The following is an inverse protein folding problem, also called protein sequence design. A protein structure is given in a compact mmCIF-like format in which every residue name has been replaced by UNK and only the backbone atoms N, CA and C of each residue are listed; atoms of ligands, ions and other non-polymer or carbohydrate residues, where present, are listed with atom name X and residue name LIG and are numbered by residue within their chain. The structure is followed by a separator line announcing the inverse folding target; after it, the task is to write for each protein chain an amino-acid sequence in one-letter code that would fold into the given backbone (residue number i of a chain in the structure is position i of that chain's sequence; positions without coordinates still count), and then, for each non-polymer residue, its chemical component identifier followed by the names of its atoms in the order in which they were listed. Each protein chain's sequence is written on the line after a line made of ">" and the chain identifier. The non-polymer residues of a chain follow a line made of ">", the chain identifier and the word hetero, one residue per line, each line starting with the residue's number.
data_IF_977909015981
#
_entry.id   IF_977909015981
#
_cell.length_a   1.000
_cell.length_b   1.000
_cell.length_c   1.000
_cell.angle_alpha   90.00
_cell.angle_beta   90.00
_cell.angle_gamma   90.00
#
_symmetry.space_group_name_H-M   'P 1'
#
loop_
_entity.id
_entity.type
_entity.pdbx_description
1 polymer ?
#
# COMPACT_ATOMS: atom_id res chain seq x y z
N UNK A 1 -0.61 25.52 2.99
CA UNK A 1 -1.65 24.84 4.00
C UNK A 1 -3.11 24.36 3.59
N UNK A 2 -3.23 22.79 3.42
CA UNK A 2 -4.19 22.51 2.86
C UNK A 2 -5.42 22.76 3.87
N UNK A 3 -6.32 23.32 3.33
CA UNK A 3 -7.91 23.84 4.15
C UNK A 3 -8.31 22.70 3.87
N UNK A 4 -8.74 21.84 5.23
CA UNK A 4 -9.64 20.58 5.47
C UNK A 4 -11.23 21.12 5.68
N UNK A 5 -11.58 22.32 5.96
CA UNK A 5 -13.01 22.99 5.78
C UNK A 5 -13.32 22.14 7.27
N UNK A 6 -13.07 22.43 8.00
CA UNK A 6 -13.66 21.40 9.57
C UNK A 6 -13.36 20.03 9.55
N UNK A 7 -12.84 19.28 8.33
CA UNK A 7 -12.94 17.70 8.51
C UNK A 7 -11.50 17.25 9.19
N UNK A 8 -12.21 16.53 9.98
CA UNK A 8 -10.67 15.54 10.87
C UNK A 8 -10.38 14.19 9.99
N UNK A 9 -9.17 14.06 9.27
CA UNK A 9 -8.55 12.61 8.85
C UNK A 9 -7.95 11.79 10.02
N UNK A 10 -8.72 10.93 9.50
CA UNK A 10 -8.34 9.59 10.29
C UNK A 10 -7.50 8.75 9.35
N UNK A 11 -6.44 8.36 9.99
CA UNK A 11 -5.97 7.26 8.95
C UNK A 11 -5.64 6.15 9.73
N UNK A 12 -6.32 5.35 9.16
CA UNK A 12 -6.22 3.29 9.77
C UNK A 12 -5.32 2.69 9.23
N UNK A 13 -4.33 3.17 9.68
CA UNK A 13 -2.64 2.64 9.07
C UNK A 13 -1.72 2.50 9.87
N UNK A 14 -1.19 1.13 10.44
CA UNK A 14 -0.21 1.14 11.25
C UNK A 14 1.44 0.92 10.67
N UNK A 15 1.03 1.30 8.96
CA UNK A 15 2.34 1.85 8.35
C UNK A 15 3.34 2.38 8.45
N UNK A 16 4.47 2.75 8.83
CA UNK A 16 5.12 4.12 9.29
C UNK A 16 5.47 4.66 7.95
N UNK A 17 5.15 3.85 6.94
CA UNK A 17 5.40 4.53 5.54
C UNK A 17 4.24 5.22 4.80
N UNK A 18 3.40 5.03 5.31
CA UNK A 18 1.92 5.55 5.20
C UNK A 18 1.92 6.96 5.84
N UNK A 19 2.32 6.70 7.23
CA UNK A 19 1.85 7.92 7.94
C UNK A 19 3.03 9.06 7.86
N UNK A 20 4.43 8.75 7.19
CA UNK A 20 5.31 9.54 6.40
C UNK A 20 4.89 10.16 5.36
N UNK A 21 4.20 9.52 4.64
CA UNK A 21 3.51 10.42 3.49
C UNK A 21 2.58 11.58 4.07
N UNK A 22 1.74 11.57 4.80
CA UNK A 22 0.56 12.17 5.12
C UNK A 22 1.28 13.24 5.87
N UNK A 23 2.29 13.35 6.58
CA UNK A 23 3.73 14.34 7.20
C UNK A 23 4.06 14.91 5.81
N UNK A 24 4.13 14.25 5.41
CA UNK A 24 5.48 14.81 3.65
C UNK A 24 4.45 15.80 2.96
N UNK A 25 3.09 15.54 3.14
CA UNK A 25 1.76 16.23 2.38
C UNK A 25 1.50 17.45 3.35
N UNK A 26 1.93 17.39 4.30
CA UNK A 26 1.30 18.56 5.59
C UNK A 26 -0.18 18.57 5.44
N UNK A 27 -1.05 17.05 5.73
CA UNK A 27 -2.15 16.91 5.85
C UNK A 27 -1.98 16.81 7.64
N UNK A 28 -3.09 17.33 8.61
CA UNK A 28 -2.99 17.23 9.51
C UNK A 28 -3.68 15.84 10.02
N UNK A 29 -3.33 14.69 10.24
CA UNK A 29 -4.43 14.03 10.68
C UNK A 29 -4.11 12.70 11.74
N UNK A 30 -5.33 11.84 12.36
CA UNK A 30 -5.12 11.18 13.63
C UNK A 30 -4.78 9.82 13.11
N UNK A 31 -3.95 8.83 13.74
CA UNK A 31 -4.08 7.43 13.61
C UNK A 31 -4.90 6.66 14.44
N UNK A 32 -5.78 6.02 13.74
CA UNK A 32 -6.86 5.15 14.87
C UNK A 32 -6.52 3.68 14.52
N UNK A 33 -6.43 2.48 15.15
CA UNK A 33 -6.40 0.92 14.45
C UNK A 33 -7.25 0.62 15.18
N UNK A 34 -7.61 -0.37 14.62
CA UNK A 34 -8.73 -1.40 14.42
C UNK A 34 -8.60 -2.66 13.67
N UNK A 35 -7.64 -3.87 14.75
CA UNK A 35 -7.15 -5.04 13.48
C UNK A 35 -8.65 -5.97 13.17
N UNK A 36 -8.07 -5.82 11.54
CA UNK A 36 -9.31 -7.12 11.30
C UNK A 36 -8.25 -8.47 10.71
N UNK A 37 -9.11 -9.19 10.31
CA UNK A 37 -8.69 -10.46 9.97
C UNK A 37 -8.01 -9.94 7.97
N UNK A 38 -7.02 -10.14 7.93
CA UNK A 38 -6.96 -9.60 6.07
C UNK A 38 -7.22 -11.15 5.26
N UNK A 39 -8.42 -11.45 5.25
CA UNK A 39 -8.38 -12.71 4.53
C UNK A 39 -9.37 -12.07 3.62
N UNK A 40 -9.43 -12.90 2.53
CA UNK A 40 -10.16 -11.96 0.94
C UNK A 40 -10.82 -13.71 0.02
N UNK A 41 -11.79 -13.41 -0.28
CA UNK A 41 -12.06 -14.07 -1.51
C UNK A 41 -11.12 -14.66 -2.77
N UNK A 42 -11.11 -16.22 -2.58
CA UNK A 42 -9.95 -16.13 -4.01
C UNK A 42 -10.43 -16.16 -5.13
N UNK A 43 -11.43 -15.91 -5.35
CA UNK A 43 -11.76 -15.62 -6.79
C UNK A 43 -11.22 -14.19 -7.66
N UNK A 44 -11.12 -13.74 -6.24
CA UNK A 44 -10.07 -12.18 -6.48
C UNK A 44 -8.92 -11.63 -7.10
N UNK A 45 -8.67 -10.94 -7.85
CA UNK A 45 -7.23 -10.93 -8.54
C UNK A 45 -7.02 -9.07 -9.23
N UNK A 46 -5.79 -9.15 -8.59
CA UNK A 46 -5.02 -8.21 -8.69
C UNK A 46 -5.77 -7.10 -7.75
N UNK A 47 -5.99 -5.80 -8.83
CA UNK A 47 -6.95 -4.98 -7.94
C UNK A 47 -8.13 -4.98 -7.21
N UNK A 48 -8.44 -6.29 -7.17
CA UNK A 48 -9.75 -6.74 -6.80
C UNK A 48 -9.66 -6.75 -5.36
N UNK A 49 -8.40 -7.09 -4.87
CA UNK A 49 -7.67 -7.57 -3.97
C UNK A 49 -7.50 -6.84 -3.27
N UNK A 50 -6.93 -6.07 -2.79
CA UNK A 50 -6.38 -4.21 -2.62
C UNK A 50 -7.60 -3.63 -2.63
N UNK A 51 -8.61 -3.30 -3.38
CA UNK A 51 -9.74 -3.03 -3.31
C UNK A 51 -10.35 -3.36 -1.89
N UNK A 52 -10.59 -5.05 -1.83
CA UNK A 52 -11.51 -5.73 -0.89
C UNK A 52 -10.38 -5.31 0.16
N UNK A 53 -9.50 -5.77 0.32
CA UNK A 53 -9.01 -5.08 1.74
C UNK A 53 -8.90 -4.20 2.65
N UNK A 54 -8.79 -3.07 1.21
CA UNK A 54 -8.59 -1.92 1.64
C UNK A 54 -10.42 -1.02 2.46
N UNK A 55 -11.89 -1.94 1.65
CA UNK A 55 -13.04 -1.69 2.59
C UNK A 55 -13.11 -2.66 3.64
N UNK A 56 -12.22 -3.95 3.68
CA UNK A 56 -12.70 -4.58 5.15
C UNK A 56 -11.43 -3.49 5.88
N UNK A 57 -10.55 -3.38 6.03
CA UNK A 57 -10.04 -1.94 6.85
C UNK A 57 -11.11 -1.23 7.31
N UNK A 58 -11.58 -0.61 6.63
CA UNK A 58 -12.71 0.66 6.90
C UNK A 58 -13.95 0.53 7.78
N UNK A 59 -14.04 -1.46 7.65
CA UNK A 59 -16.21 -1.99 8.00
C UNK A 59 -15.83 -1.74 9.54
N UNK A 60 -14.72 -1.62 10.49
CA UNK A 60 -14.71 -1.95 12.22
C UNK A 60 -15.29 0.04 12.59
N UNK A 61 -14.86 0.64 11.88
CA UNK A 61 -15.11 2.09 12.27
C UNK A 61 -16.56 2.87 11.66
N UNK A 62 -16.81 2.33 10.81
CA UNK A 62 -18.34 2.44 10.39
C UNK A 62 -19.40 3.17 11.30
N UNK A 63 -19.56 2.91 11.95
CA UNK A 63 -20.42 2.80 13.32
C UNK A 63 -19.39 3.56 14.28
N UNK A 64 -18.69 4.51 14.19
CA UNK A 64 -17.75 5.48 15.13
C UNK A 64 -17.38 6.34 14.53
N UNK A 65 -17.41 6.40 13.30
CA UNK A 65 -17.33 7.97 12.44
C UNK A 65 -18.43 8.82 12.92
N UNK A 66 -17.45 10.51 12.83
CA UNK A 66 -18.45 11.62 13.09
C UNK A 66 -18.97 12.21 11.98
N UNK A 67 -19.91 12.93 11.64
CA UNK A 67 -20.23 13.78 10.39
C UNK A 67 -19.03 14.41 9.65
N UNK A 68 -18.04 14.84 10.26
CA UNK A 68 -16.83 15.67 10.01
C UNK A 68 -15.23 15.11 9.38
N UNK A 69 -15.46 13.31 9.72
CA UNK A 69 -14.60 12.31 10.17
C UNK A 69 -14.56 12.18 8.25
N UNK A 70 -13.30 12.10 7.44
CA UNK A 70 -12.66 11.33 6.89
C UNK A 70 -11.99 10.13 6.94
N UNK A 71 -12.27 9.22 6.73
CA UNK A 71 -11.51 7.52 7.56
C UNK A 71 -10.74 7.31 6.24
N UNK A 72 -9.57 6.95 5.98
CA UNK A 72 -8.59 6.80 5.07
C UNK A 72 -8.29 4.95 5.64
N UNK A 73 -8.65 3.98 4.88
CA UNK A 73 -8.01 2.72 5.08
C UNK A 73 -7.22 2.65 3.25
N UNK A 74 -6.33 1.15 3.54
CA UNK A 74 -5.61 1.19 2.25
C UNK A 74 -4.45 -0.18 2.30
N UNK A 75 -4.31 -0.56 1.27
CA UNK A 75 -4.28 -1.82 1.20
C UNK A 75 -2.98 -1.63 -0.49
N UNK A 76 -1.99 -2.73 -0.43
CA UNK A 76 -0.94 -3.04 -1.16
C UNK A 76 -0.69 -4.24 -1.44
N UNK A 77 -0.78 -5.13 -2.83
CA UNK A 77 -0.69 -6.11 -3.42
C UNK A 77 0.65 -5.49 -4.52
N UNK A 78 1.27 -6.68 -4.20
CA UNK A 78 2.45 -6.72 -5.38
C UNK A 78 1.55 -8.32 -5.99
N UNK A 79 1.18 -8.18 -7.66
CA UNK A 79 0.99 -9.05 -8.27
C UNK A 79 1.58 -9.55 -9.48
N UNK A 80 2.30 -10.64 -9.69
CA UNK A 80 2.94 -11.06 -10.51
C UNK A 80 2.73 -12.62 -11.38
N UNK A 81 2.26 -12.65 -12.27
CA UNK A 81 1.87 -13.73 -13.27
C UNK A 81 0.44 -14.29 -13.07
N UNK A 82 -0.24 -13.27 -12.66
CA UNK A 82 -1.50 -13.86 -12.19
C UNK A 82 -1.28 -14.39 -10.36
N UNK A 83 -0.64 -14.00 -9.22
CA UNK A 83 -0.39 -14.76 -8.53
C UNK A 83 0.12 -13.30 -7.57
N UNK A 84 -0.61 -13.20 -6.26
CA UNK A 84 -0.05 -12.63 -5.57
C UNK A 84 0.58 -13.01 -4.49
N UNK A 85 1.74 -12.44 -3.89
CA UNK A 85 2.50 -12.23 -3.16
C UNK A 85 2.31 -11.52 -1.96
N UNK A 86 2.18 -11.71 -1.57
CA UNK A 86 1.42 -11.47 -0.22
C UNK A 86 3.29 -11.50 1.47
N UNK A 87 3.10 -11.05 2.30
CA UNK A 87 4.07 -10.86 2.96
C UNK A 87 4.72 -12.52 3.25
N UNK A 88 6.25 -12.79 3.33
CA UNK A 88 6.63 -13.68 3.96
C UNK A 88 6.62 -14.09 5.24
N UNK A 89 6.43 -15.29 5.65
CA UNK A 89 6.59 -15.33 7.05
C UNK A 89 8.26 -15.51 7.38
N UNK A 90 8.75 -16.63 6.03
CA UNK A 90 10.19 -17.03 6.66
C UNK A 90 11.18 -16.53 5.81
N UNK A 91 12.45 -16.65 5.67
CA UNK A 91 13.55 -16.45 4.84
C UNK A 91 13.23 -17.07 3.43
N UNK A 92 13.20 -18.48 3.61
CA UNK A 92 12.54 -19.05 2.47
C UNK A 92 12.06 -18.41 2.05
N UNK A 93 10.48 -18.17 1.94
CA UNK A 93 9.35 -17.82 1.08
C UNK A 93 9.92 -16.06 1.06
N UNK A 94 10.40 -15.49 1.18
CA UNK A 94 11.04 -14.24 0.88
C UNK A 94 12.15 -14.26 0.16
N UNK A 95 13.24 -15.34 0.09
CA UNK A 95 14.23 -15.58 -1.07
C UNK A 95 12.80 -16.46 -2.40
N UNK A 96 12.40 -16.85 -2.15
CA UNK A 96 11.57 -17.34 -3.19
C UNK A 96 10.53 -16.36 -4.12
N UNK A 97 10.12 -15.24 -3.69
CA UNK A 97 9.15 -14.32 -3.91
C UNK A 97 9.99 -13.09 -4.73
N UNK A 98 11.82 -12.92 -4.16
CA UNK A 98 12.70 -11.99 -4.72
C UNK A 98 12.93 -13.02 -6.28
N UNK A 99 12.89 -14.45 -6.10
CA UNK A 99 13.76 -15.06 -7.47
C UNK A 99 12.81 -15.11 -8.08
N UNK A 100 11.27 -15.41 -7.68
CA UNK A 100 10.45 -15.00 -8.45
C UNK A 100 10.30 -13.49 -9.42
N UNK A 101 10.75 -12.78 -8.75
CA UNK A 101 10.36 -10.86 -9.24
C UNK A 101 11.85 -10.79 -9.92
N UNK A 102 12.69 -11.35 -9.80
CA UNK A 102 14.28 -11.45 -10.43
C UNK A 102 13.88 -11.11 -11.77
N UNK A 103 14.93 -10.21 -12.73
CA UNK A 103 14.54 -10.47 -14.18
C UNK A 103 13.11 -9.90 -14.71
N UNK A 104 12.15 -9.89 -14.19
CA UNK A 104 11.64 -9.75 -14.75
C UNK A 104 9.84 -8.46 -14.42
N UNK A 105 9.25 -7.81 -14.76
CA UNK A 105 8.15 -6.98 -14.32
C UNK A 105 6.96 -7.70 -13.66
N UNK A 106 6.93 -7.06 -12.52
CA UNK A 106 5.41 -6.72 -11.42
C UNK A 106 4.58 -5.68 -11.85
N UNK A 107 3.75 -6.17 -10.87
CA UNK A 107 2.41 -4.86 -10.55
C UNK A 107 2.41 -4.81 -8.97
N UNK A 108 2.78 -3.32 -8.64
CA UNK A 108 2.17 -2.99 -7.14
C UNK A 108 1.27 -1.85 -7.52
N UNK A 109 -0.05 -2.62 -6.94
CA UNK A 109 -1.44 -2.16 -7.00
C UNK A 109 -1.77 -1.86 -5.56
N UNK A 110 -1.92 -0.15 -5.56
CA UNK A 110 -2.33 0.06 -4.08
C UNK A 110 -3.65 0.81 -3.43
N UNK A 111 -4.91 0.42 -2.92
CA UNK A 111 -6.05 0.81 -2.97
C UNK A 111 -6.20 1.75 -1.53
N UNK A 112 -6.73 2.75 -1.97
CA UNK A 112 -7.00 3.32 -0.94
C UNK A 112 -8.83 3.74 -0.66
N UNK A 113 -9.19 3.90 0.37
CA UNK A 113 -10.79 3.35 0.40
C UNK A 113 -10.83 5.07 1.66
N UNK A 114 -11.96 6.00 1.14
CA UNK A 114 -12.44 7.04 1.48
C UNK A 114 -13.53 6.68 2.38
N UNK A 115 -13.74 6.69 3.24
CA UNK A 115 -15.40 6.37 4.35
C UNK A 115 -15.73 7.75 4.99
N UNK A 116 -16.51 7.94 4.82
CA UNK A 116 -17.28 9.38 5.78
C UNK A 116 -18.23 8.49 5.94
N UNK A 117 -19.56 8.88 7.20
CA UNK A 117 -20.93 8.69 7.18
C UNK A 117 -21.90 8.93 6.30
N UNK A 118 -21.84 9.12 4.86
CA UNK A 118 -22.30 9.46 4.03
C UNK A 118 -21.87 8.55 2.82
N UNK A 119 -20.78 8.27 2.53
CA UNK A 119 -20.05 7.79 1.30
C UNK A 119 -18.45 6.50 1.92
N UNK A 120 -18.78 5.66 0.73
CA UNK A 120 -17.49 4.71 0.79
C UNK A 120 -17.05 5.32 -0.62
N UNK A 121 -15.37 5.93 -0.98
CA UNK A 121 -14.95 5.91 -1.83
C UNK A 121 -13.93 4.64 -2.20
N UNK A 122 -12.92 3.69 -2.87
CA UNK A 122 -12.53 3.05 -3.01
C UNK A 122 -11.64 3.19 -4.57
N UNK A 123 -10.66 3.24 -4.68
CA UNK A 123 -9.97 3.93 -5.52
C UNK A 123 -8.78 3.51 -5.67
N UNK A 124 -7.53 2.76 -6.59
CA UNK A 124 -6.45 2.18 -6.81
C UNK A 124 -5.67 2.73 -7.96
N UNK A 125 -4.26 2.83 -7.43
CA UNK A 125 -2.91 2.78 -8.31
C UNK A 125 -2.53 1.60 -8.86
N UNK A 126 -2.24 1.37 -10.49
CA UNK A 126 -0.93 0.44 -10.63
C UNK A 126 0.21 1.03 -10.96
N UNK A 127 1.40 0.33 -10.32
CA UNK A 127 2.18 0.67 -10.95
C UNK A 127 3.68 -0.38 -11.38
N UNK A 128 3.67 -0.60 -12.44
CA UNK A 128 4.56 -1.62 -13.06
C UNK A 128 6.23 -1.56 -12.69
N UNK A 129 6.59 -2.63 -11.81
CA UNK A 129 7.95 -2.27 -11.42
C UNK A 129 8.96 -3.36 -12.24
N UNK A 130 10.03 -2.97 -12.92
CA UNK A 130 11.41 -4.10 -13.60
C UNK A 130 12.43 -4.55 -12.38
N UNK A 131 12.44 -5.29 -11.67
CA UNK A 131 13.72 -6.22 -11.42
C UNK A 131 14.99 -6.43 -12.64
N UNK A 132 16.06 -5.98 -12.48
CA UNK A 132 17.14 -6.82 -13.09
C UNK A 132 17.51 -8.24 -12.87
N UNK A 133 18.23 -9.04 -13.15
CA UNK A 133 18.63 -10.56 -12.86
C UNK A 133 19.41 -10.05 -11.63
N UNK A 134 18.41 -10.27 -10.39
CA UNK A 134 19.33 -10.87 -8.80
C UNK A 134 20.28 -12.02 -8.91
N UNK A 135 21.16 -11.97 -8.04
CA UNK A 135 22.49 -12.82 -7.70
C UNK A 135 21.53 -13.24 -6.77
N UNK A 136 21.48 -14.77 -6.01
CA UNK A 136 21.53 -15.38 -4.49
C UNK A 136 21.82 -14.25 -4.12
N UNK A 137 22.93 -14.14 -4.10
CA UNK A 137 24.00 -13.69 -2.80
C UNK A 137 23.44 -11.85 -2.66
N UNK A 138 22.80 -11.27 -4.07
CA UNK A 138 22.13 -10.27 -3.55
C UNK A 138 21.02 -9.91 -2.77
N UNK A 139 20.10 -11.39 -3.21
CA UNK A 139 19.11 -11.55 -2.63
C UNK A 139 19.24 -12.17 -0.88
N UNK A 140 19.93 -13.21 -0.54
CA UNK A 140 20.78 -13.17 0.73
C UNK A 140 20.91 -12.10 1.40
N UNK A 141 22.21 -11.03 0.61
CA UNK A 141 22.53 -9.77 1.31
C UNK A 141 21.09 -9.44 1.70
N UNK A 142 20.27 -8.96 1.19
CA UNK A 142 19.00 -8.12 1.67
C UNK A 142 18.28 -8.51 2.39
N UNK A 143 17.51 -10.28 2.28
CA UNK A 143 17.12 -10.76 3.51
C UNK A 143 17.81 -10.24 4.60
N UNK A 144 18.80 -10.78 4.53
CA UNK A 144 19.58 -10.79 6.23
C UNK A 144 19.57 -9.53 6.63
N UNK A 145 19.69 -8.22 5.65
CA UNK A 145 20.38 -7.30 6.36
C UNK A 145 18.77 -6.22 6.35
N UNK A 146 17.87 -6.31 5.99
CA UNK A 146 16.14 -5.73 5.76
C UNK A 146 15.29 -6.52 6.35
N UNK A 147 15.38 -7.63 6.28
CA UNK A 147 14.38 -8.41 7.37
C UNK A 147 12.82 -7.86 6.67
N UNK A 148 12.41 -8.00 5.01
CA UNK A 148 11.27 -7.35 4.40
C UNK A 148 10.28 -8.32 5.01
N UNK A 149 10.14 -8.56 5.77
CA UNK A 149 8.60 -10.02 6.17
C UNK A 149 7.76 -8.68 6.54
N UNK A 150 7.48 -7.62 6.70
CA UNK A 150 6.48 -6.90 6.66
C UNK A 150 5.85 -6.12 5.55
N UNK A 151 6.55 -6.48 4.33
CA UNK A 151 6.46 -6.35 3.14
C UNK A 151 5.75 -7.51 1.82
N UNK A 152 4.84 -6.88 1.35
CA UNK A 152 4.21 -7.46 0.06
C UNK A 152 5.14 -8.10 -1.27
N UNK A 153 5.69 -9.23 -1.52
CA UNK A 153 6.80 -9.39 -2.70
C UNK A 153 8.12 -9.32 -1.67
N UNK A 154 7.81 -9.30 -0.56
CA UNK A 154 9.39 -9.47 0.21
C UNK A 154 10.28 -8.38 -0.35
N UNK A 155 9.95 -6.74 -0.21
CA UNK A 155 10.97 -5.97 -0.89
C UNK A 155 10.15 -4.70 -0.68
N UNK A 156 11.06 -3.28 -0.21
CA UNK A 156 10.74 -2.35 -0.15
C UNK A 156 11.42 -1.63 -1.25
N UNK A 157 11.22 -0.98 -1.94
CA UNK A 157 11.60 0.18 -3.13
C UNK A 157 12.66 1.15 -2.79
N UNK A 158 12.42 1.53 -1.52
CA UNK A 158 13.18 2.66 -0.84
C UNK A 158 14.49 2.39 0.11
N UNK A 159 14.46 0.86 -0.15
CA UNK A 159 15.80 0.20 0.61
C UNK A 159 16.84 -0.37 -0.24
N UNK A 160 17.88 -0.86 -0.22
CA UNK A 160 19.16 -1.27 -0.68
C UNK A 160 18.48 -2.07 -1.95
N UNK A 161 17.84 -2.77 -2.09
CA UNK A 161 17.59 -3.76 -3.02
C UNK A 161 16.93 -3.00 -4.31
N UNK A 162 16.36 -1.39 -4.10
CA UNK A 162 15.71 -0.38 -5.03
C UNK A 162 16.73 0.37 -5.45
N UNK A 163 17.55 0.88 -4.69
CA UNK A 163 18.37 0.95 -5.35
C UNK A 163 19.62 0.60 -6.20
N UNK A 164 19.74 -0.93 -6.20
CA UNK A 164 20.53 -1.71 -7.13
C UNK A 164 19.80 -2.92 -7.92
N UNK A 165 18.78 -2.94 -7.64
CA UNK A 165 17.79 -4.12 -8.16
C UNK A 165 16.89 -3.79 -9.38
N UNK A 166 16.15 -2.24 -9.06
CA UNK A 166 14.93 -2.03 -9.48
C UNK A 166 15.95 -1.46 -11.44
N UNK A 167 15.05 -1.90 -12.70
CA UNK A 167 15.61 -1.30 -13.60
C UNK A 167 14.85 -0.22 -14.44
N UNK A 168 13.29 -0.04 -14.19
CA UNK A 168 12.48 0.42 -14.14
C UNK A 168 11.39 0.77 -13.60
N UNK A 169 10.44 1.68 -13.50
CA UNK A 169 9.01 1.78 -12.84
C UNK A 169 8.97 2.51 -13.77
N UNK A 170 6.99 2.29 -14.07
CA UNK A 170 6.05 2.59 -14.79
C UNK A 170 5.11 3.04 -14.33
N UNK A 171 4.70 4.17 -13.68
CA UNK A 171 3.83 4.79 -13.10
C UNK A 171 4.27 5.69 -11.87
N UNK A 172 3.72 4.95 -10.30
CA UNK A 172 3.80 6.21 -9.56
C UNK A 172 4.96 5.37 -8.18
N UNK A 173 6.19 6.01 -7.97
CA UNK A 173 7.05 5.72 -6.86
C UNK A 173 6.40 5.78 -5.74
N UNK A 174 5.83 6.50 -5.05
CA UNK A 174 5.24 6.14 -3.76
C UNK A 174 3.73 5.06 -3.80
N UNK A 175 3.64 4.78 -5.11
CA UNK A 175 2.31 4.11 -5.07
C UNK A 175 3.39 2.92 -4.91
N UNK A 176 4.32 2.15 -5.06
CA UNK A 176 5.49 1.41 -4.56
C UNK A 176 5.38 1.21 -3.43
N UNK A 177 5.81 2.41 -2.51
CA UNK A 177 6.33 2.42 -1.47
C UNK A 177 4.98 2.03 -0.01
N UNK A 178 3.84 2.18 -1.32
CA UNK A 178 2.36 2.33 -0.94
C UNK A 178 1.51 2.83 -0.24
N UNK A 179 1.26 3.56 -0.88
CA UNK A 179 0.13 5.09 -0.89
C UNK A 179 0.24 5.70 -1.91
N UNK A 180 -0.36 5.92 -3.24
CA UNK A 180 -0.28 6.70 -4.39
C UNK A 180 -0.74 8.29 -3.43
N UNK A 181 0.35 8.86 -3.24
CA UNK A 181 -0.42 10.48 -2.85
C UNK A 181 -0.57 11.25 -3.50
N UNK A 182 -0.38 10.83 -5.06
CA UNK A 182 -1.27 12.09 -5.43
C UNK A 182 -2.93 12.00 -5.85
N UNK A 183 -3.45 10.42 -5.96
CA UNK A 183 -4.62 9.92 -6.06
C UNK A 183 -5.25 10.35 -4.65
N UNK A 184 -4.41 9.95 -3.42
CA UNK A 184 -5.30 10.61 -1.70
C UNK A 184 -5.03 12.09 -1.43
N UNK A 185 -4.36 12.96 -2.46
CA UNK A 185 -4.42 14.62 -2.18
C UNK A 185 -5.72 14.97 -3.52
N UNK A 186 -5.68 14.65 -3.82
CA UNK A 186 -6.77 14.99 -5.26
C UNK A 186 -8.26 14.30 -4.48
N UNK A 187 -8.39 13.56 -4.28
CA UNK A 187 -9.49 12.44 -3.81
C UNK A 187 -9.89 13.40 -2.73
N UNK A 188 -9.12 12.96 -1.63
CA UNK A 188 -9.24 14.61 -0.46
C UNK A 188 -9.45 15.74 -0.68
N UNK A 189 -8.88 16.32 -1.82
CA UNK A 189 -9.05 17.79 -1.82
C UNK A 189 -10.98 17.80 -2.76
N UNK A 190 -11.17 16.92 -3.31
CA UNK A 190 -12.45 16.72 -3.96
C UNK A 190 -13.45 16.42 -3.03
N UNK A 191 -13.81 15.72 -2.10
CA UNK A 191 -14.17 14.96 -0.58
C UNK A 191 -14.51 16.78 -0.24
N UNK A 192 -13.21 17.19 0.09
CA UNK A 192 -13.67 18.57 1.47
C UNK A 192 -14.27 19.86 0.77
N UNK A 193 -14.96 20.09 -0.88
CA UNK A 193 -15.36 20.94 -1.55
C UNK A 193 -16.33 20.48 -2.15
N UNK A 194 -16.76 19.74 -1.53
CA UNK A 194 -18.31 19.20 -1.90
C UNK A 194 -18.78 19.66 -0.84
#
# INVERSE_FOLDING_TARGET
>A
MIELNNYKIILASGSPRRKKFFEEMVIDFEIRLKPVEETYPVELNGKEISDYLAQLKASPFKDSLQKNDILITSDTVVWHKNESLAKAETEEEAKLMLQKLSGDWHEVITSVCFTTIHQQLTQHRITQVKFKELSDAEIDFYIKHYKPYDKAGAYGIQEWIGLVGIEEIRGSYPNVVGLPTQLVYETLMSIVNQ
#
